data_IF_861981685684
#
_entry.id   IF_861981685684
#
_cell.length_a   1.000
_cell.length_b   1.000
_cell.length_c   1.000
_cell.angle_alpha   90.00
_cell.angle_beta   90.00
_cell.angle_gamma   90.00
#
_symmetry.space_group_name_H-M   'P 1'
#
loop_
_entity.id
_entity.type
_entity.pdbx_description
1 polymer ?
#
# COMPACT_ATOMS: atom_id res chain seq x y z
N UNK A 1 2.54 -33.84 -0.91
CA UNK A 1 2.76 -33.69 -2.18
C UNK A 1 3.22 -31.55 -1.86
N UNK A 2 4.61 -31.41 -2.71
CA UNK A 2 4.74 -30.37 -2.80
C UNK A 2 4.80 -29.22 -3.90
N UNK A 3 4.65 -27.71 -3.75
CA UNK A 3 3.68 -26.61 -4.58
C UNK A 3 4.97 -26.71 -5.14
N UNK A 4 5.00 -26.20 -6.72
CA UNK A 4 6.27 -25.01 -7.09
C UNK A 4 5.27 -24.32 -8.35
N UNK A 5 5.96 -22.76 -8.02
CA UNK A 5 5.28 -21.59 -9.03
C UNK A 5 6.40 -21.50 -9.99
N UNK A 6 5.93 -21.38 -11.41
CA UNK A 6 6.86 -21.56 -12.54
C UNK A 6 6.40 -19.65 -12.67
N UNK A 7 8.09 -19.60 -12.94
CA UNK A 7 8.24 -18.09 -13.38
C UNK A 7 8.36 -17.94 -14.85
N UNK A 8 7.85 -16.73 -14.91
CA UNK A 8 8.13 -16.00 -16.51
C UNK A 8 9.63 -15.17 -16.20
N UNK A 9 10.12 -14.92 -17.28
CA UNK A 9 11.58 -14.60 -17.63
C UNK A 9 11.87 -13.12 -16.95
N UNK A 10 10.49 -12.18 -16.38
CA UNK A 10 10.58 -11.77 -15.58
C UNK A 10 10.23 -11.95 -13.72
N UNK A 11 10.64 -12.75 -13.51
CA UNK A 11 10.05 -13.73 -12.14
C UNK A 11 8.48 -13.04 -11.85
N UNK A 12 7.90 -13.47 -12.64
CA UNK A 12 6.42 -13.26 -12.22
C UNK A 12 5.67 -15.00 -12.23
N UNK A 13 5.01 -14.79 -11.72
CA UNK A 13 4.27 -16.10 -11.53
C UNK A 13 3.48 -16.59 -12.33
N UNK A 14 3.35 -17.82 -13.43
CA UNK A 14 2.55 -18.26 -14.52
C UNK A 14 1.35 -19.40 -14.12
N UNK A 15 1.68 -20.00 -12.89
CA UNK A 15 0.91 -21.18 -12.50
C UNK A 15 1.80 -21.64 -11.75
N UNK A 16 0.93 -22.68 -10.67
CA UNK A 16 1.23 -23.69 -9.65
C UNK A 16 1.30 -24.76 -9.80
N UNK A 17 1.70 -26.06 -9.76
CA UNK A 17 1.67 -27.17 -9.77
C UNK A 17 2.05 -28.01 -8.65
N UNK A 18 1.28 -28.98 -8.67
CA UNK A 18 2.13 -29.86 -7.31
C UNK A 18 2.72 -31.03 -7.99
N UNK A 19 3.89 -31.41 -6.88
CA UNK A 19 4.91 -32.53 -6.89
C UNK A 19 4.51 -33.02 -6.10
N UNK A 20 4.51 -34.78 -6.25
CA UNK A 20 4.89 -35.78 -5.19
C UNK A 20 5.99 -35.63 -4.54
N UNK A 21 6.02 -36.34 -3.25
CA UNK A 21 6.50 -35.84 -2.12
C UNK A 21 8.05 -36.25 -2.34
N UNK A 22 8.59 -37.27 -3.01
CA UNK A 22 9.21 -38.23 -3.45
C UNK A 22 10.00 -37.20 -4.21
N UNK A 23 9.42 -36.70 -5.61
CA UNK A 23 10.38 -35.59 -6.28
C UNK A 23 10.26 -34.27 -5.66
N UNK A 24 10.30 -33.54 -4.13
CA UNK A 24 10.51 -32.43 -3.62
C UNK A 24 11.40 -31.93 -3.76
N UNK A 25 12.46 -32.80 -3.91
CA UNK A 25 14.07 -33.01 -3.69
C UNK A 25 14.63 -31.87 -5.03
N UNK A 26 13.93 -32.20 -5.97
CA UNK A 26 14.50 -32.36 -7.58
C UNK A 26 13.06 -31.71 -8.07
N UNK A 27 11.97 -31.00 -7.45
CA UNK A 27 10.81 -30.55 -8.26
C UNK A 27 11.05 -29.55 -8.98
N UNK A 28 12.17 -29.27 -9.42
CA UNK A 28 12.37 -27.89 -10.69
C UNK A 28 12.96 -29.07 -11.97
N UNK A 29 14.04 -29.46 -11.88
CA UNK A 29 14.14 -30.92 -12.58
C UNK A 29 13.12 -31.86 -12.75
N UNK A 30 12.46 -32.42 -11.90
CA UNK A 30 11.36 -33.08 -12.25
C UNK A 30 10.02 -32.58 -13.07
N UNK A 31 9.82 -31.34 -13.12
CA UNK A 31 8.82 -30.21 -13.71
C UNK A 31 9.59 -29.71 -15.06
N UNK A 32 10.24 -29.26 -14.93
CA UNK A 32 11.07 -28.59 -16.27
C UNK A 32 11.94 -29.77 -17.49
N UNK A 33 12.24 -30.86 -16.87
CA UNK A 33 12.75 -32.02 -17.49
C UNK A 33 11.95 -33.79 -17.44
N UNK A 34 11.85 -34.01 -16.59
CA UNK A 34 11.23 -34.92 -16.36
C UNK A 34 10.00 -35.19 -16.95
N UNK A 35 8.85 -34.24 -17.09
CA UNK A 35 7.69 -33.59 -17.17
C UNK A 35 7.65 -33.21 -18.73
N UNK A 36 9.03 -31.98 -18.88
CA UNK A 36 9.01 -31.47 -20.61
C UNK A 36 8.50 -30.21 -20.38
N UNK A 37 8.03 -29.92 -19.24
CA UNK A 37 7.50 -28.43 -18.64
C UNK A 37 8.46 -27.07 -19.41
N UNK A 38 9.47 -27.65 -19.24
CA UNK A 38 10.28 -26.46 -19.30
C UNK A 38 10.56 -25.31 -18.10
N UNK A 39 10.94 -24.34 -18.51
CA UNK A 39 10.65 -22.66 -17.55
C UNK A 39 11.51 -23.21 -16.22
N UNK A 40 11.44 -22.15 -15.29
CA UNK A 40 11.91 -21.54 -13.87
C UNK A 40 10.83 -22.19 -13.23
N UNK A 41 11.15 -22.78 -12.03
CA UNK A 41 9.98 -23.67 -10.88
C UNK A 41 10.64 -23.45 -9.52
N UNK A 42 9.97 -22.74 -8.49
CA UNK A 42 10.75 -22.57 -7.51
C UNK A 42 9.40 -22.85 -6.48
N UNK A 43 10.17 -23.53 -5.73
CA UNK A 43 8.85 -24.46 -4.31
C UNK A 43 8.50 -23.25 -3.71
N UNK A 44 7.05 -23.64 -3.21
CA UNK A 44 6.29 -22.66 -2.69
C UNK A 44 5.34 -23.19 -1.17
N UNK A 45 4.52 -22.90 -0.75
CA UNK A 45 4.24 -23.40 0.84
C UNK A 45 2.89 -23.08 1.17
N UNK A 46 1.65 -23.40 0.78
CA UNK A 46 0.12 -22.80 1.56
C UNK A 46 0.27 -21.91 3.05
N UNK A 47 1.23 -23.01 3.75
CA UNK A 47 1.47 -22.41 4.75
C UNK A 47 2.19 -20.96 5.35
N UNK A 48 3.14 -20.69 4.12
CA UNK A 48 4.32 -19.60 4.23
C UNK A 48 5.17 -19.64 4.87
N UNK A 49 5.27 -21.14 5.58
CA UNK A 49 6.94 -21.64 6.20
C UNK A 49 8.06 -21.55 5.32
N UNK A 50 8.00 -21.11 3.64
CA UNK A 50 9.05 -21.04 2.78
C UNK A 50 8.57 -19.82 2.25
N UNK A 51 9.19 -18.81 2.09
CA UNK A 51 9.25 -18.36 1.02
C UNK A 51 8.33 -17.16 1.12
N UNK A 52 7.79 -16.74 2.12
CA UNK A 52 7.05 -15.92 2.80
C UNK A 52 5.15 -16.38 2.87
N UNK A 53 4.71 -16.88 1.73
CA UNK A 53 3.76 -17.08 1.06
C UNK A 53 3.32 -18.17 0.16
N UNK A 54 2.29 -18.69 0.04
CA UNK A 54 1.58 -19.14 -1.17
C UNK A 54 1.63 -18.41 -2.56
N UNK A 55 2.45 -18.94 -3.16
CA UNK A 55 2.75 -18.17 -4.17
C UNK A 55 1.32 -18.36 -5.72
N UNK A 56 0.89 -17.08 -5.72
CA UNK A 56 -0.20 -16.86 -6.88
C UNK A 56 -0.06 -16.21 -8.12
N UNK A 57 -0.84 -16.53 -8.87
CA UNK A 57 -0.85 -16.03 -10.26
C UNK A 57 -0.66 -15.10 -10.24
N UNK A 58 0.49 -13.89 -10.81
CA UNK A 58 0.75 -12.81 -11.12
C UNK A 58 1.42 -11.91 -9.63
N UNK A 59 1.61 -12.86 -8.62
CA UNK A 59 3.15 -12.37 -7.66
C UNK A 59 4.32 -12.71 -8.68
N UNK A 60 5.37 -12.32 -7.65
CA UNK A 60 6.70 -12.01 -7.82
C UNK A 60 7.32 -13.05 -7.13
N UNK A 61 8.60 -13.59 -7.39
CA UNK A 61 9.84 -14.07 -6.73
C UNK A 61 10.74 -13.37 -6.71
N UNK A 62 11.52 -12.69 -5.48
CA UNK A 62 12.43 -11.92 -4.83
C UNK A 62 13.35 -12.66 -4.63
N UNK A 63 14.51 -13.35 -5.44
CA UNK A 63 15.77 -13.71 -5.58
C UNK A 63 16.11 -13.85 -4.05
N UNK A 64 16.56 -11.93 -4.40
CA UNK A 64 17.64 -11.83 -2.91
C UNK A 64 17.45 -12.19 -1.82
N UNK A 65 15.53 -11.30 -1.07
CA UNK A 65 15.14 -12.28 -0.30
C UNK A 65 14.47 -13.31 -0.03
N UNK A 66 14.27 -14.54 -0.80
CA UNK A 66 14.03 -15.68 -1.46
C UNK A 66 12.13 -15.86 -0.61
N UNK A 67 11.61 -15.06 -1.25
CA UNK A 67 10.16 -14.59 -0.95
C UNK A 67 9.77 -14.57 -2.33
N UNK A 68 8.03 -14.81 -2.16
CA UNK A 68 7.29 -14.74 -2.85
C UNK A 68 6.51 -13.58 -2.59
N UNK A 69 6.34 -12.65 -3.50
CA UNK A 69 5.91 -11.25 -2.96
C UNK A 69 4.26 -10.71 -4.16
N UNK A 70 3.31 -10.29 -3.71
CA UNK A 70 2.07 -9.26 -4.27
C UNK A 70 3.06 -8.53 -5.30
N UNK A 71 2.42 -8.15 -6.16
CA UNK A 71 2.97 -6.59 -6.84
C UNK A 71 2.96 -5.56 -6.11
N UNK A 72 3.29 -4.31 -6.20
CA UNK A 72 3.57 -3.04 -5.41
C UNK A 72 2.00 -2.80 -5.90
N UNK A 73 1.65 -1.97 -4.76
CA UNK A 73 0.26 -1.81 -4.66
C UNK A 73 0.26 -0.08 -5.64
N UNK A 74 1.56 0.64 -5.55
CA UNK A 74 1.78 1.41 -6.30
C UNK A 74 2.76 1.86 -6.68
N UNK A 75 3.81 2.60 -7.50
CA UNK A 75 4.83 2.52 -7.88
C UNK A 75 6.34 3.08 -6.78
N UNK A 76 5.65 4.02 -5.95
CA UNK A 76 6.60 4.13 -4.65
C UNK A 76 6.96 3.38 -2.82
N UNK A 77 5.78 2.34 -3.80
CA UNK A 77 6.20 1.24 -2.08
C UNK A 77 7.23 0.51 -2.47
N UNK A 78 7.99 0.07 -1.23
CA UNK A 78 9.03 -0.51 -0.82
C UNK A 78 8.85 -2.34 -0.40
N UNK A 79 9.15 -2.93 -0.93
CA UNK A 79 9.20 -4.49 -0.31
C UNK A 79 9.96 -4.82 0.94
N UNK A 80 9.31 -4.94 1.92
CA UNK A 80 10.16 -5.88 3.03
C UNK A 80 10.76 -6.99 3.14
N UNK A 81 11.91 -7.13 3.85
CA UNK A 81 12.34 -8.24 3.97
C UNK A 81 10.89 -9.61 4.58
N UNK A 82 10.04 -9.28 5.22
CA UNK A 82 8.96 -10.05 5.80
C UNK A 82 7.41 -10.06 4.50
N UNK A 83 8.00 -9.76 3.27
CA UNK A 83 6.90 -9.62 1.91
C UNK A 83 5.50 -8.51 2.21
N UNK A 84 5.84 -7.69 2.73
CA UNK A 84 4.54 -6.25 3.16
C UNK A 84 5.38 -5.37 2.91
N UNK A 85 3.93 -4.71 2.04
CA UNK A 85 4.89 -3.11 1.55
C UNK A 85 4.32 -2.46 2.05
N UNK A 86 5.50 -1.43 2.25
CA UNK A 86 5.50 -0.26 3.06
C UNK A 86 5.21 1.02 2.36
N UNK A 87 4.45 1.93 2.76
CA UNK A 87 4.15 3.17 1.61
C UNK A 87 5.31 4.19 1.66
N UNK A 88 5.59 4.85 0.36
CA UNK A 88 6.16 6.15 0.95
C UNK A 88 6.67 6.59 2.11
N UNK A 89 7.88 7.27 2.48
CA UNK A 89 7.45 8.23 4.06
C UNK A 89 6.48 9.38 3.82
N UNK A 90 5.77 9.92 4.67
CA UNK A 90 4.93 10.67 4.66
C UNK A 90 5.52 11.89 4.50
N UNK A 91 4.36 13.21 3.98
CA UNK A 91 5.01 14.47 4.08
C UNK A 91 4.91 15.04 5.39
N UNK A 92 5.72 16.29 5.10
CA UNK A 92 6.19 16.87 6.59
C UNK A 92 4.76 17.12 7.36
N UNK A 93 4.58 17.23 8.77
CA UNK A 93 3.70 17.38 9.82
C UNK A 93 2.80 16.09 9.94
N UNK A 94 1.74 15.75 10.73
CA UNK A 94 0.86 15.30 11.20
C UNK A 94 -0.40 15.27 10.32
N UNK A 95 -1.06 14.53 11.31
CA UNK A 95 -2.50 13.84 10.23
C UNK A 95 -2.32 13.29 8.91
N UNK A 96 -1.14 12.68 7.93
CA UNK A 96 -1.19 12.00 6.78
C UNK A 96 -1.50 10.76 7.58
N UNK A 97 -2.65 10.05 6.53
CA UNK A 97 -2.91 8.87 7.10
C UNK A 97 -2.95 8.28 5.06
N UNK A 98 -3.01 7.20 4.76
CA UNK A 98 -3.55 6.34 3.86
C UNK A 98 -5.04 5.67 4.17
N UNK A 99 -6.28 6.37 3.55
CA UNK A 99 -7.24 5.75 4.05
C UNK A 99 -7.70 4.18 3.52
N UNK A 100 -8.42 3.38 3.73
CA UNK A 100 -8.84 1.46 3.48
C UNK A 100 -9.49 2.51 1.37
N UNK A 101 -8.13 0.96 0.83
CA UNK A 101 -8.60 1.00 -0.55
C UNK A 101 -7.22 2.13 -0.90
N UNK A 102 -6.86 3.13 -0.63
CA UNK A 102 -5.89 4.16 -1.21
C UNK A 102 -4.79 3.58 -1.25
N UNK A 103 -3.80 4.07 -1.94
CA UNK A 103 -2.47 4.06 -2.06
C UNK A 103 -1.66 5.22 -2.10
N UNK A 104 -2.59 6.43 -1.79
CA UNK A 104 -1.66 7.53 -1.52
C UNK A 104 -1.81 8.37 -0.18
N UNK A 105 -0.91 9.31 0.10
CA UNK A 105 -1.39 10.17 1.82
C UNK A 105 -2.42 10.90 1.27
N UNK A 106 -3.21 10.63 2.63
CA UNK A 106 -4.14 11.62 2.56
C UNK A 106 -4.27 12.39 3.81
N UNK A 107 -4.23 13.96 3.88
CA UNK A 107 -4.24 14.76 4.86
C UNK A 107 -5.50 14.61 5.68
N UNK A 108 -6.20 14.10 6.79
CA UNK A 108 -6.74 14.66 7.60
C UNK A 108 -6.99 15.69 8.29
N UNK A 109 -7.82 16.56 7.83
CA UNK A 109 -8.11 18.13 8.75
C UNK A 109 -8.56 18.35 10.21
N UNK A 110 -8.80 16.81 11.03
CA UNK A 110 -8.70 16.84 12.00
C UNK A 110 -8.10 16.41 12.84
N UNK A 111 -6.78 15.99 12.17
CA UNK A 111 -5.69 15.68 12.89
C UNK A 111 -4.34 16.27 12.18
N UNK A 112 -4.43 17.12 11.53
CA UNK A 112 -3.61 17.55 11.14
C UNK A 112 -2.94 19.03 11.83
N UNK A 113 -1.44 19.01 11.82
CA UNK A 113 -1.01 20.11 12.07
C UNK A 113 -0.56 21.50 11.56
N UNK A 114 -0.11 22.54 12.08
CA UNK A 114 -0.39 23.88 10.85
C UNK A 114 1.10 23.43 9.65
N UNK A 115 1.69 22.56 10.22
CA UNK A 115 2.99 22.52 9.09
C UNK A 115 2.08 21.35 8.01
N UNK A 116 1.39 20.68 8.27
CA UNK A 116 1.07 19.86 7.44
C UNK A 116 -0.71 20.37 6.73
N UNK A 117 -1.01 21.32 7.16
CA UNK A 117 -2.52 22.15 6.20
C UNK A 117 -1.51 23.15 5.62
N UNK A 118 -0.60 23.84 5.84
CA UNK A 118 0.38 25.03 5.16
C UNK A 118 0.59 23.78 3.24
N UNK A 119 0.51 22.99 3.71
CA UNK A 119 1.21 22.18 2.34
C UNK A 119 -0.42 21.72 0.92
N UNK A 120 -1.70 22.33 1.79
CA UNK A 120 -2.99 21.93 1.06
C UNK A 120 -2.67 23.38 0.04
N UNK A 121 -3.72 23.40 -1.17
CA UNK A 121 -3.59 24.93 -1.98
C UNK A 121 -4.32 26.08 -1.18
N UNK A 122 -4.10 27.10 -1.09
CA UNK A 122 -4.86 27.93 -0.71
C UNK A 122 -4.54 28.21 1.15
N UNK A 123 -3.72 27.23 1.68
CA UNK A 123 -4.04 26.95 2.78
C UNK A 123 -2.24 27.77 3.37
N UNK A 124 -2.26 28.75 3.56
CA UNK A 124 -1.26 29.41 4.55
C UNK A 124 -1.39 29.36 5.70
N UNK A 125 -0.22 30.43 6.39
CA UNK A 125 0.01 29.63 8.15
C UNK A 125 -0.94 30.49 9.03
N UNK A 126 -1.89 31.66 8.12
CA UNK A 126 -2.88 32.55 8.86
C UNK A 126 -4.29 30.95 9.09
N UNK A 127 -4.52 30.53 7.73
CA UNK A 127 -5.49 29.70 7.64
C UNK A 127 -5.58 28.56 8.53
N UNK A 128 -4.32 27.74 8.38
CA UNK A 128 -3.90 27.08 9.28
C UNK A 128 -4.32 26.92 10.29
N UNK A 129 -3.82 28.46 11.08
CA UNK A 129 -4.08 28.50 12.17
C UNK A 129 -5.90 28.25 12.62
N UNK A 130 -6.65 29.52 11.82
CA UNK A 130 -7.74 29.91 11.29
C UNK A 130 -8.96 27.84 11.86
N UNK A 131 -8.17 26.79 11.16
CA UNK A 131 -8.56 25.52 11.02
C UNK A 131 -8.49 25.01 12.42
N UNK A 132 -7.27 25.26 13.24
CA UNK A 132 -6.90 24.45 14.52
C UNK A 132 -7.52 25.15 15.42
N UNK A 133 -8.15 26.23 15.36
CA UNK A 133 -8.78 27.38 16.57
C UNK A 133 -9.99 26.88 16.39
N UNK A 134 -10.58 26.97 15.49
CA UNK A 134 -12.19 26.29 15.11
C UNK A 134 -12.41 25.43 15.49
N UNK A 135 -11.53 24.13 15.51
CA UNK A 135 -11.60 22.63 15.59
C UNK A 135 -11.25 22.53 17.08
N UNK A 136 -10.94 23.27 17.74
CA UNK A 136 -10.40 23.49 19.12
C UNK A 136 -11.68 24.02 19.90
N UNK A 137 -12.33 25.06 19.68
CA UNK A 137 -13.41 25.76 20.25
C UNK A 137 -14.75 25.38 19.58
N UNK A 138 -15.11 24.54 18.15
CA UNK A 138 -16.06 24.24 17.94
C UNK A 138 -16.33 22.91 17.82
N UNK A 139 -15.12 22.27 17.84
CA UNK A 139 -15.44 20.28 17.97
C UNK A 139 -14.91 20.32 16.46
N UNK A 140 -14.48 19.08 15.98
CA UNK A 140 -14.21 18.42 14.84
C UNK A 140 -15.25 18.58 13.75
N UNK A 141 -14.75 18.89 12.63
CA UNK A 141 -15.21 18.92 11.17
C UNK A 141 -15.77 17.90 10.41
N UNK A 142 -17.34 17.87 10.25
CA UNK A 142 -17.88 16.26 9.97
C UNK A 142 -17.58 16.20 8.06
N UNK A 143 -17.04 17.25 7.65
CA UNK A 143 -16.75 17.45 6.36
C UNK A 143 -16.07 18.54 5.59
N UNK A 144 -15.37 18.53 4.57
CA UNK A 144 -14.39 19.57 4.39
C UNK A 144 -15.95 20.96 3.52
N UNK A 145 -16.79 20.59 3.62
CA UNK A 145 -18.37 21.22 3.21
C UNK A 145 -18.28 22.24 4.67
N UNK A 146 -18.10 21.46 5.68
CA UNK A 146 -18.44 21.72 7.33
C UNK A 146 -17.34 23.13 7.41
N UNK A 147 -16.64 22.29 7.14
CA UNK A 147 -15.22 23.12 6.84
C UNK A 147 -14.73 24.69 6.43
N UNK A 148 -15.11 24.47 5.25
CA UNK A 148 -15.64 25.81 4.56
C UNK A 148 -16.94 26.51 5.32
N UNK A 149 -17.23 26.17 5.53
CA UNK A 149 -18.86 26.53 5.91
C UNK A 149 -18.64 27.60 7.47
N UNK A 150 -17.20 27.26 8.37
CA UNK A 150 -17.11 27.73 9.39
C UNK A 150 -15.49 28.36 9.05
N UNK A 151 -14.64 27.84 8.67
CA UNK A 151 -13.02 28.92 8.60
C UNK A 151 -13.35 29.92 7.52
N UNK A 152 -13.48 31.30 7.87
CA UNK A 152 -12.63 32.36 7.15
C UNK A 152 -11.80 32.12 6.18
N UNK A 153 -12.06 32.55 4.66
CA UNK A 153 -10.65 32.59 3.46
C UNK A 153 -10.40 31.29 3.28
N UNK A 154 -11.74 29.96 3.63
CA UNK A 154 -11.94 28.82 2.81
C UNK A 154 -12.84 28.28 2.11
N UNK A 155 -13.17 28.24 0.59
CA UNK A 155 -14.39 28.51 0.44
C UNK A 155 -14.47 26.74 -0.38
N UNK A 156 -15.38 26.79 -0.66
CA UNK A 156 -15.96 25.35 -1.18
C UNK A 156 -14.77 25.17 -2.27
N UNK A 157 -14.81 26.28 -3.29
CA UNK A 157 -14.22 26.06 -4.76
C UNK A 157 -12.62 25.93 -4.14
N UNK A 158 -11.99 26.26 -3.05
CA UNK A 158 -10.85 25.54 -2.47
C UNK A 158 -10.31 24.49 -1.81
N UNK A 159 -11.48 23.84 -1.26
CA UNK A 159 -12.06 22.47 -0.94
C UNK A 159 -11.53 21.40 -1.85
N UNK A 160 -12.58 21.95 -2.93
CA UNK A 160 -12.96 20.97 -3.92
C UNK A 160 -12.10 20.60 -4.91
N UNK A 161 -10.50 21.80 -4.97
CA UNK A 161 -9.07 21.00 -5.39
C UNK A 161 -7.98 20.54 -4.54
N UNK A 162 -8.49 20.36 -3.45
CA UNK A 162 -8.19 18.93 -2.26
C UNK A 162 -8.41 17.62 -2.58
N UNK A 163 -7.84 16.92 -3.85
CA UNK A 163 -7.83 15.96 -3.90
C UNK A 163 -7.11 14.75 -2.83
N UNK A 164 -6.44 15.40 -2.04
CA UNK A 164 -5.62 14.65 -1.18
C UNK A 164 -5.75 15.18 0.67
N UNK A 165 -7.09 15.87 0.95
CA UNK A 165 -7.56 15.91 2.00
C UNK A 165 -8.95 15.46 2.51
N UNK A 166 -9.34 15.10 3.57
CA UNK A 166 -10.63 14.45 4.12
C UNK A 166 -10.63 15.25 5.11
N UNK A 167 -11.93 15.10 6.32
CA UNK A 167 -12.30 15.05 7.49
C UNK A 167 -12.73 13.47 7.66
N UNK A 168 -11.65 13.18 8.53
CA UNK A 168 -11.91 11.72 9.09
C UNK A 168 -12.83 12.26 10.64
N UNK A 169 -12.90 10.41 10.67
CA UNK A 169 -14.66 10.70 11.66
C UNK A 169 -14.15 11.35 12.82
N UNK A 170 -15.23 12.08 13.20
CA UNK A 170 -15.30 12.77 14.62
C UNK A 170 -16.13 11.82 15.42
N UNK A 171 -14.86 10.88 16.29
CA UNK A 171 -15.40 9.41 17.36
C UNK A 171 -16.65 10.36 18.24
#
# INVERSE_FOLDING_TARGET
MSNFAELSDTSHVLRVVSVPDDQEHRGQDFLATDLGLGGTWVQTSYSGNIRNKFAGIGDFYDADLDIFASPAPAPDYTLNAGGTWSPPPAPAGQGWAIPEGETAWHLDINLADAIALDELDGVGPTVAHAIISERDIAGLFASLEDLAARVDGIGTATTDNWTNAFAGAAE
#
